data_IF_014466067048
#
_entry.id   IF_014466067048
#
_cell.length_a   1.000
_cell.length_b   1.000
_cell.length_c   1.000
_cell.angle_alpha   90.00
_cell.angle_beta   90.00
_cell.angle_gamma   90.00
#
_symmetry.space_group_name_H-M   'P 1'
#
loop_
_entity.id
_entity.type
_entity.pdbx_description
1 polymer ?
#
# COMPACT_ATOMS: atom_id res chain seq x y z
N UNK A 1 -15.45 12.26 5.51
CA UNK A 1 -16.44 11.43 7.00
C UNK A 1 -15.83 12.40 7.73
N UNK A 2 -15.87 12.78 9.27
CA UNK A 2 -14.80 13.04 10.34
C UNK A 2 -15.02 11.92 11.02
N UNK A 3 -13.42 11.80 11.49
CA UNK A 3 -12.92 10.37 12.09
C UNK A 3 -11.64 10.79 12.72
N UNK A 4 -11.20 10.69 13.80
CA UNK A 4 -9.83 11.22 14.48
C UNK A 4 -8.88 11.08 13.88
N UNK A 5 -8.60 10.06 13.64
CA UNK A 5 -7.66 9.40 12.59
C UNK A 5 -7.19 10.18 11.08
N UNK A 6 -8.26 10.82 10.63
CA UNK A 6 -8.19 11.45 9.60
C UNK A 6 -7.47 13.06 9.44
N UNK A 7 -7.54 13.55 10.95
CA UNK A 7 -6.54 14.70 11.30
C UNK A 7 -7.29 15.73 10.32
N UNK A 8 -8.80 15.69 10.44
CA UNK A 8 -8.82 17.24 9.55
C UNK A 8 -8.64 18.27 10.44
N UNK A 9 -8.53 18.49 11.41
CA UNK A 9 -7.65 19.57 12.25
C UNK A 9 -6.23 20.60 12.15
N UNK A 10 -5.63 19.09 11.90
CA UNK A 10 -4.02 19.51 11.66
C UNK A 10 -3.42 20.63 10.89
N UNK A 11 -4.57 21.32 9.85
CA UNK A 11 -3.84 22.64 9.31
C UNK A 11 -4.25 23.75 10.25
N UNK A 12 -4.83 23.26 11.50
CA UNK A 12 -5.19 24.41 12.57
C UNK A 12 -4.11 24.92 13.73
N UNK A 13 -3.14 23.41 13.76
CA UNK A 13 -1.63 23.58 14.13
C UNK A 13 -0.63 25.00 14.27
N UNK A 14 -0.78 25.36 13.18
CA UNK A 14 0.22 26.64 13.05
C UNK A 14 -0.74 28.14 12.51
N UNK A 15 -1.56 28.42 13.73
CA UNK A 15 -2.75 29.38 12.84
C UNK A 15 -2.14 30.53 12.51
N UNK A 16 -1.01 31.25 12.76
CA UNK A 16 -0.30 32.46 12.58
C UNK A 16 0.24 31.84 11.16
N UNK A 17 0.65 30.73 10.60
CA UNK A 17 0.72 30.51 9.10
C UNK A 17 -0.61 30.38 8.13
N UNK A 18 -1.26 29.54 8.80
CA UNK A 18 -2.03 29.60 8.23
C UNK A 18 -3.15 30.93 8.22
N UNK A 19 -3.46 31.72 8.59
CA UNK A 19 -4.00 33.12 8.80
C UNK A 19 -3.08 33.74 7.18
N UNK A 20 -1.99 33.83 7.37
CA UNK A 20 -0.94 34.28 6.00
C UNK A 20 -1.28 33.94 4.83
N UNK A 21 -1.47 32.41 4.71
CA UNK A 21 -1.58 31.92 3.58
C UNK A 21 -2.76 32.34 3.05
N UNK A 22 -3.71 32.31 3.87
CA UNK A 22 -5.19 32.72 3.63
C UNK A 22 -5.69 34.12 3.04
N UNK A 23 -5.17 34.83 3.75
CA UNK A 23 -5.39 36.12 3.55
C UNK A 23 -3.85 37.21 2.66
N UNK A 24 -3.33 36.62 2.00
CA UNK A 24 -2.02 36.53 0.86
C UNK A 24 -3.26 37.14 0.12
N UNK A 25 -2.99 38.74 -0.50
CA UNK A 25 -3.61 39.05 -1.45
C UNK A 25 -3.56 39.07 -2.94
N UNK A 26 -2.09 38.64 -3.46
CA UNK A 26 -1.73 38.33 -4.25
C UNK A 26 -1.63 36.56 -4.96
N UNK A 27 -1.90 35.97 -3.69
CA UNK A 27 -2.37 34.62 -4.11
C UNK A 27 -3.55 33.91 -2.47
N UNK A 28 -4.94 34.38 -3.13
CA UNK A 28 -5.72 34.07 -2.27
C UNK A 28 -6.14 32.80 -2.21
N UNK A 29 -6.08 31.82 -1.03
CA UNK A 29 -6.21 30.50 -1.03
C UNK A 29 -7.77 30.62 0.28
N UNK A 30 -8.38 29.47 -0.38
CA UNK A 30 -9.70 28.93 0.39
C UNK A 30 -9.43 27.46 1.34
N UNK A 31 -10.27 27.51 2.10
CA UNK A 31 -10.20 25.71 2.47
C UNK A 31 -11.64 25.48 2.36
N UNK A 32 -11.88 24.69 2.01
CA UNK A 32 -13.32 23.89 1.76
C UNK A 32 -13.99 22.49 2.51
N UNK A 33 -14.16 22.46 3.26
CA UNK A 33 -14.50 21.05 4.41
C UNK A 33 -16.25 20.77 4.15
N UNK A 34 -16.10 19.30 4.02
CA UNK A 34 -17.09 19.00 4.08
C UNK A 34 -17.08 17.52 4.56
N UNK A 35 -18.23 16.96 5.29
CA UNK A 35 -18.30 15.73 6.01
C UNK A 35 -19.65 15.84 7.31
N UNK A 36 -19.94 14.79 7.25
CA UNK A 36 -20.37 13.81 8.60
C UNK A 36 -19.58 13.28 9.73
N UNK A 37 -20.10 13.36 10.93
CA UNK A 37 -19.44 12.29 11.83
C UNK A 37 -20.71 11.61 12.47
N UNK A 38 -20.08 10.42 12.24
CA UNK A 38 -21.05 9.24 13.20
C UNK A 38 -22.20 10.03 14.37
N UNK A 39 -23.28 9.92 14.39
CA UNK A 39 -24.23 9.97 15.81
C UNK A 39 -23.92 9.93 16.87
N UNK A 40 -22.42 8.57 17.19
CA UNK A 40 -22.15 8.67 18.47
C UNK A 40 -20.53 8.52 18.61
N UNK A 41 -19.91 9.17 17.38
CA UNK A 41 -18.59 9.90 17.15
C UNK A 41 -18.17 11.38 18.21
N UNK A 42 -18.68 11.26 19.46
CA UNK A 42 -17.95 12.20 19.56
C UNK A 42 -16.82 13.74 19.65
N UNK A 43 -15.60 12.36 19.42
CA UNK A 43 -14.17 13.35 18.96
C UNK A 43 -14.61 13.55 17.99
N UNK A 44 -15.24 12.83 16.50
CA UNK A 44 -15.75 13.05 15.28
C UNK A 44 -16.31 14.60 15.39
N UNK A 45 -17.57 14.86 16.14
CA UNK A 45 -18.55 16.14 16.39
C UNK A 45 -17.60 17.43 16.76
N UNK A 46 -16.71 17.04 17.70
CA UNK A 46 -16.25 17.87 18.26
C UNK A 46 -14.65 18.79 16.76
N UNK A 47 -14.18 17.52 16.12
CA UNK A 47 -13.60 18.11 14.67
C UNK A 47 -14.60 19.20 14.24
N UNK A 48 -15.14 19.00 13.86
CA UNK A 48 -16.96 19.95 12.93
C UNK A 48 -17.37 21.26 13.59
N UNK A 49 -16.79 20.72 15.04
CA UNK A 49 -17.01 22.24 16.13
C UNK A 49 -16.25 23.14 16.45
N UNK A 50 -15.10 22.23 15.85
CA UNK A 50 -13.88 22.96 15.89
C UNK A 50 -13.78 23.81 14.35
N UNK A 51 -13.75 23.40 13.55
CA UNK A 51 -13.59 23.62 12.11
C UNK A 51 -14.87 24.61 11.96
N UNK A 52 -16.32 24.84 12.41
CA UNK A 52 -16.96 25.60 12.35
C UNK A 52 -16.92 27.08 13.57
N UNK A 53 -16.00 26.56 14.77
CA UNK A 53 -15.44 27.79 15.34
C UNK A 53 -14.32 28.92 14.49
N UNK A 54 -13.16 27.93 14.01
CA UNK A 54 -12.49 28.51 13.20
C UNK A 54 -12.95 29.08 11.92
N UNK A 55 -14.13 29.36 11.01
CA UNK A 55 -14.31 29.53 9.94
C UNK A 55 -15.10 30.81 10.45
N UNK A 56 -15.36 31.27 11.47
CA UNK A 56 -16.21 32.40 12.44
C UNK A 56 -15.58 33.15 12.78
N UNK A 57 -14.04 33.06 12.77
CA UNK A 57 -13.21 34.28 13.39
C UNK A 57 -13.34 35.40 12.14
N UNK A 58 -12.74 36.39 12.78
CA UNK A 58 -12.68 37.48 11.42
C UNK A 58 -11.87 37.59 10.38
N UNK A 59 -10.50 36.81 10.79
CA UNK A 59 -9.42 36.35 10.39
C UNK A 59 -9.32 35.69 9.37
N UNK A 60 -10.64 34.91 9.75
CA UNK A 60 -11.08 33.48 8.48
C UNK A 60 -11.85 33.48 7.69
N UNK A 61 -12.96 34.66 7.73
CA UNK A 61 -14.15 35.02 7.24
C UNK A 61 -14.12 34.47 5.83
N UNK A 62 -14.89 33.55 5.46
CA UNK A 62 -14.80 33.56 4.01
C UNK A 62 -13.70 33.11 3.31
N UNK A 63 -12.93 32.32 4.09
CA UNK A 63 -11.45 31.78 3.68
C UNK A 63 -11.57 30.26 4.27
N UNK A 64 -12.25 30.00 5.27
CA UNK A 64 -12.64 28.60 5.48
C UNK A 64 -14.10 28.63 5.33
N UNK A 65 -14.68 27.54 4.35
CA UNK A 65 -15.87 27.41 4.75
C UNK A 65 -16.27 25.65 4.59
N UNK A 66 -17.58 25.60 5.86
CA UNK A 66 -17.87 24.07 5.45
C UNK A 66 -19.26 23.98 4.84
N UNK A 67 -19.13 23.09 4.26
CA UNK A 67 -20.18 22.58 3.61
C UNK A 67 -20.80 21.33 3.89
N UNK A 68 -21.92 21.49 4.71
CA UNK A 68 -22.68 20.77 5.44
C UNK A 68 -23.50 19.59 4.98
N UNK A 69 -23.58 18.66 5.45
CA UNK A 69 -24.49 17.38 4.55
C UNK A 69 -23.62 16.84 3.25
N UNK A 70 -22.57 16.01 3.29
CA UNK A 70 -21.75 15.73 2.33
C UNK A 70 -22.66 14.51 1.62
N UNK A 71 -22.88 14.43 0.34
CA UNK A 71 -23.36 13.14 -0.39
C UNK A 71 -22.41 13.12 -2.00
N UNK A 72 -23.37 11.86 -2.40
CA UNK A 72 -22.65 12.19 -3.65
C UNK A 72 -22.87 13.69 -4.61
N UNK A 73 -24.03 14.23 -4.25
CA UNK A 73 -24.07 15.12 -4.87
C UNK A 73 -23.46 16.69 -4.70
N UNK A 74 -22.64 16.75 -3.73
CA UNK A 74 -21.93 17.46 -2.89
C UNK A 74 -20.64 17.15 -3.51
N UNK A 75 -19.92 15.97 -3.76
CA UNK A 75 -19.23 15.15 -3.81
C UNK A 75 -18.87 15.61 -5.20
N UNK A 76 -19.74 15.32 -6.32
CA UNK A 76 -19.53 15.95 -7.41
C UNK A 76 -19.08 17.32 -7.86
N UNK A 77 -19.58 17.87 -6.99
CA UNK A 77 -18.86 19.64 -7.11
C UNK A 77 -17.63 19.98 -6.82
N UNK A 78 -17.38 19.44 -5.70
CA UNK A 78 -16.49 19.63 -4.96
C UNK A 78 -15.02 19.01 -6.18
N UNK A 79 -15.27 17.29 -6.29
CA UNK A 79 -14.44 16.71 -6.87
C UNK A 79 -14.00 17.24 -8.60
N UNK A 80 -14.87 18.35 -9.20
CA UNK A 80 -15.03 19.40 -9.96
C UNK A 80 -14.65 20.65 -10.29
N UNK A 81 -14.72 21.01 -8.79
CA UNK A 81 -14.88 22.74 -8.82
C UNK A 81 -13.06 22.69 -7.61
N UNK A 82 -13.02 22.05 -6.75
CA UNK A 82 -11.44 22.67 -6.12
C UNK A 82 -9.92 22.25 -6.95
N UNK A 83 -9.08 22.96 -6.38
CA UNK A 83 -7.71 22.69 -7.32
C UNK A 83 -7.13 21.74 -6.49
N UNK A 84 -7.11 21.41 -5.37
CA UNK A 84 -6.39 20.68 -4.64
C UNK A 84 -6.90 19.91 -3.82
N UNK A 85 -6.68 18.13 -3.44
CA UNK A 85 -7.41 17.40 -3.23
C UNK A 85 -6.72 17.22 -1.71
N UNK A 86 -6.43 17.45 -0.65
CA UNK A 86 -6.00 17.49 0.47
C UNK A 86 -6.30 16.15 1.41
N UNK A 87 -5.62 15.07 1.92
CA UNK A 87 -6.06 14.02 2.33
C UNK A 87 -4.45 13.95 3.45
N UNK A 88 -4.67 14.15 5.23
CA UNK A 88 -3.68 13.99 5.78
C UNK A 88 -3.97 13.06 6.71
N UNK A 89 -4.45 11.54 6.55
CA UNK A 89 -4.71 10.50 7.65
C UNK A 89 -3.79 10.30 8.35
N UNK A 90 -3.29 9.95 9.82
CA UNK A 90 -3.19 9.44 10.71
C UNK A 90 -2.19 7.79 9.90
N UNK A 91 -0.99 7.29 9.79
CA UNK A 91 -0.20 6.63 8.79
C UNK A 91 -0.61 5.33 10.26
N UNK A 92 -0.53 3.59 10.01
CA UNK A 92 -1.32 3.46 8.89
C UNK A 92 -3.03 2.99 8.79
N UNK A 93 -3.45 3.72 9.30
CA UNK A 93 -5.22 3.78 9.24
C UNK A 93 -6.18 3.81 8.18
N UNK A 94 -5.54 4.57 6.89
CA UNK A 94 -6.20 4.83 5.67
C UNK A 94 -5.84 3.73 5.24
N UNK A 95 -6.79 2.47 4.56
CA UNK A 95 -6.75 1.15 4.22
C UNK A 95 -6.54 1.65 2.64
N UNK A 96 -7.23 2.33 2.38
CA UNK A 96 -6.90 3.01 0.75
C UNK A 96 -7.57 4.45 0.64
N UNK A 97 -8.88 4.91 0.04
CA UNK A 97 -9.04 6.07 -0.04
C UNK A 97 -9.64 6.46 -1.46
N UNK A 98 -10.99 6.22 -1.68
CA UNK A 98 -11.23 6.44 -3.06
C UNK A 98 -11.48 7.50 -3.00
N UNK A 99 -11.61 8.77 -2.63
CA UNK A 99 -12.01 10.23 -2.67
C UNK A 99 -10.87 10.91 -3.85
N UNK A 100 -10.19 10.49 -3.37
CA UNK A 100 -8.55 10.93 -3.83
C UNK A 100 -8.28 10.76 -4.91
N UNK A 101 -8.63 9.12 -5.07
CA UNK A 101 -8.94 8.73 -6.90
C UNK A 101 -9.82 9.87 -7.79
N UNK A 102 -11.27 9.69 -7.17
CA UNK A 102 -12.14 10.43 -8.10
C UNK A 102 -11.45 11.84 -8.36
N UNK A 103 -11.04 12.57 -7.51
CA UNK A 103 -10.52 14.00 -7.72
C UNK A 103 -9.04 13.81 -8.91
N UNK A 104 -8.56 13.20 -8.57
CA UNK A 104 -7.43 12.45 -10.13
C UNK A 104 -7.83 12.19 -11.14
N UNK A 105 -9.08 11.68 -11.18
CA UNK A 105 -9.60 11.33 -12.53
C UNK A 105 -10.31 13.01 -12.77
N UNK A 106 -10.89 13.70 -12.02
CA UNK A 106 -11.31 15.00 -12.80
C UNK A 106 -9.72 16.07 -12.66
N UNK A 107 -8.49 15.48 -12.77
CA UNK A 107 -7.47 16.57 -13.03
C UNK A 107 -6.57 17.12 -11.84
N UNK A 108 -7.74 16.63 -10.78
CA UNK A 108 -7.34 17.59 -9.87
C UNK A 108 -5.90 16.91 -8.69
N UNK A 109 -4.83 17.29 -8.76
CA UNK A 109 -3.74 16.51 -8.20
C UNK A 109 -4.09 16.82 -6.32
N UNK A 110 -3.46 15.85 -6.25
CA UNK A 110 -3.90 15.02 -4.37
C UNK A 110 -2.64 15.86 -3.61
N UNK A 111 -2.67 16.38 -2.63
CA UNK A 111 -1.95 16.20 -1.65
C UNK A 111 -1.99 16.07 -0.24
N UNK A 112 -1.18 14.69 -0.28
CA UNK A 112 -1.88 13.57 1.20
C UNK A 112 -0.33 12.76 1.65
N UNK A 113 -0.69 12.41 3.31
CA UNK A 113 0.21 11.64 3.37
C UNK A 113 0.39 10.08 2.76
N UNK A 114 1.67 9.51 2.57
CA UNK A 114 1.75 8.44 2.19
C UNK A 114 0.95 7.46 2.61
N UNK A 115 0.39 7.15 3.07
CA UNK A 115 -0.78 5.74 3.23
C UNK A 115 -2.43 5.64 2.33
N UNK A 116 -2.62 4.32 2.83
CA UNK A 116 -3.62 3.60 1.72
C UNK A 116 -3.42 3.80 0.20
N UNK A 117 -4.37 4.37 -0.50
CA UNK A 117 -3.74 4.30 -2.31
C UNK A 117 -3.22 5.23 -2.56
N UNK A 118 -2.59 6.44 -2.12
CA UNK A 118 -1.53 7.50 -2.39
C UNK A 118 -0.12 7.09 -2.58
N UNK A 119 -0.01 5.80 -1.47
CA UNK A 119 1.09 4.49 -1.69
C UNK A 119 1.64 4.09 -3.16
N UNK A 120 0.46 3.81 -3.60
CA UNK A 120 0.41 3.25 -4.86
C UNK A 120 0.06 4.09 -5.96
N UNK A 121 -0.21 5.49 -6.37
CA UNK A 121 -0.69 6.28 -6.75
C UNK A 121 0.24 7.53 -6.78
N UNK A 122 0.94 7.61 -6.02
CA UNK A 122 1.83 9.05 -5.74
C UNK A 122 3.11 8.70 -7.01
N UNK A 123 3.54 9.29 -7.78
CA UNK A 123 4.86 9.52 -8.62
C UNK A 123 5.02 11.40 -8.29
N UNK A 124 6.32 11.30 -7.77
CA UNK A 124 6.93 12.71 -7.83
C UNK A 124 8.08 13.16 -8.76
N UNK A 125 8.60 11.84 -9.39
CA UNK A 125 9.87 12.17 -10.70
C UNK A 125 9.04 13.09 -11.51
N UNK A 126 10.05 14.01 -12.11
CA UNK A 126 10.30 14.92 -12.99
C UNK A 126 9.51 14.80 -14.33
N UNK A 127 9.08 13.65 -14.08
CA UNK A 127 7.98 13.68 -15.95
C UNK A 127 6.52 12.77 -15.48
N UNK A 128 6.56 12.61 -14.42
CA UNK A 128 5.89 12.02 -13.75
C UNK A 128 4.72 12.40 -12.50
N UNK A 129 4.95 13.94 -11.91
CA UNK A 129 4.66 14.19 -11.01
C UNK A 129 3.15 14.67 -11.28
N UNK A 130 2.32 13.90 -10.29
CA UNK A 130 1.05 13.94 -10.13
C UNK A 130 -0.13 14.63 -8.96
N UNK A 131 1.05 14.99 -8.02
CA UNK A 131 0.50 15.67 -6.88
C UNK A 131 2.08 15.36 -5.92
N UNK A 132 1.26 15.57 -4.64
CA UNK A 132 2.14 15.71 -3.45
C UNK A 132 2.16 14.97 -2.25
N UNK A 133 3.26 14.53 -1.36
CA UNK A 133 3.33 13.63 -0.07
C UNK A 133 3.45 14.75 0.95
N UNK A 134 2.59 14.19 1.92
CA UNK A 134 2.83 15.04 3.18
C UNK A 134 3.65 14.44 4.30
N UNK A 135 4.68 14.25 4.54
CA UNK A 135 5.31 13.69 6.11
C UNK A 135 6.54 12.39 5.02
N UNK A 136 7.34 12.33 6.03
CA UNK A 136 8.13 10.92 5.93
C UNK A 136 8.12 9.80 6.47
N UNK A 137 8.11 9.03 5.78
CA UNK A 137 7.80 7.26 5.34
C UNK A 137 8.38 6.82 6.62
N UNK A 138 8.49 6.67 7.68
CA UNK A 138 9.04 6.63 9.20
C UNK A 138 8.34 6.17 10.18
N UNK A 139 8.77 5.56 11.00
CA UNK A 139 8.09 5.72 12.44
C UNK A 139 8.40 6.60 13.21
N UNK A 140 7.58 7.30 14.18
CA UNK A 140 7.69 8.18 15.04
C UNK A 140 7.42 7.70 16.17
N UNK A 141 8.14 8.26 17.25
CA UNK A 141 8.16 8.09 18.43
C UNK A 141 7.12 8.02 19.29
N UNK A 142 6.34 8.87 18.89
CA UNK A 142 4.65 9.38 19.62
C UNK A 142 3.90 10.15 18.16
N UNK A 143 2.94 10.02 18.55
CA UNK A 143 1.80 10.78 17.38
C UNK A 143 2.20 12.06 17.12
N UNK A 144 2.46 12.85 18.69
CA UNK A 144 2.62 14.28 18.84
C UNK A 144 3.96 15.20 18.02
N UNK A 145 4.61 13.77 18.03
CA UNK A 145 5.90 13.95 17.56
C UNK A 145 5.75 13.96 15.50
N UNK A 146 4.90 12.72 15.18
CA UNK A 146 4.21 13.08 13.78
C UNK A 146 3.64 14.22 13.65
N UNK A 147 2.52 14.65 14.65
CA UNK A 147 1.84 15.70 13.83
C UNK A 147 2.87 16.91 13.44
N UNK A 148 3.89 17.61 14.57
CA UNK A 148 4.71 18.61 14.13
C UNK A 148 5.39 18.42 13.33
N UNK A 149 5.93 17.70 12.61
CA UNK A 149 6.85 16.80 11.35
C UNK A 149 5.78 17.16 10.10
N UNK A 150 4.64 16.32 10.59
CA UNK A 150 3.93 16.34 9.42
C UNK A 150 2.90 18.02 9.05
N UNK A 151 2.90 18.67 10.20
CA UNK A 151 2.74 20.50 10.35
C UNK A 151 3.60 21.09 9.58
N UNK A 152 4.89 20.43 10.04
CA UNK A 152 6.10 21.37 9.44
C UNK A 152 6.39 21.33 7.76
N UNK A 153 6.15 19.92 7.55
CA UNK A 153 6.34 19.36 5.91
C UNK A 153 4.85 20.10 5.25
N UNK A 154 3.74 19.80 5.83
CA UNK A 154 2.38 20.62 5.14
C UNK A 154 2.96 21.93 4.76
N UNK A 155 2.71 22.62 5.57
CA UNK A 155 2.75 24.11 5.34
C UNK A 155 4.18 24.76 4.43
N UNK A 156 5.46 23.54 4.59
CA UNK A 156 6.66 23.80 3.87
C UNK A 156 6.14 24.40 1.81
N UNK A 157 5.17 22.67 2.18
CA UNK A 157 5.06 22.58 0.45
C UNK A 157 4.17 23.41 0.26
N UNK A 158 2.63 23.59 0.81
CA UNK A 158 1.67 24.79 0.70
C UNK A 158 2.87 25.99 0.31
N UNK A 159 3.54 26.85 1.58
CA UNK A 159 4.15 28.14 1.03
C UNK A 159 5.15 28.39 -0.16
N UNK A 160 6.00 27.21 -0.60
CA UNK A 160 7.09 27.28 -1.07
C UNK A 160 6.85 26.10 -2.63
N UNK A 161 6.03 25.33 -2.77
CA UNK A 161 5.59 24.57 -3.87
C UNK A 161 4.22 24.62 -4.43
N UNK A 162 3.08 24.42 -3.86
CA UNK A 162 2.02 24.44 -4.25
C UNK A 162 1.13 25.25 -4.65
N UNK A 163 1.08 26.68 -3.55
CA UNK A 163 0.32 27.91 -4.06
C UNK A 163 1.29 28.62 -4.72
N UNK A 164 2.39 28.86 -4.95
CA UNK A 164 3.34 29.88 -6.08
C UNK A 164 3.05 29.33 -7.58
N UNK A 165 3.25 28.00 -7.32
CA UNK A 165 2.97 26.99 -8.83
C UNK A 165 1.91 27.08 -9.55
N UNK A 166 0.44 27.16 -8.31
CA UNK A 166 -0.75 27.62 -8.55
C UNK A 166 -1.38 28.62 -9.29
N UNK A 167 -0.23 30.06 -8.82
CA UNK A 167 -1.04 31.02 -9.10
C UNK A 167 0.19 31.45 -10.18
N UNK A 168 1.16 30.92 -10.53
CA UNK A 168 2.10 30.73 -11.55
C UNK A 168 1.99 31.25 -13.30
N UNK A 169 1.37 32.03 -14.09
CA UNK A 169 1.18 32.26 -15.10
C UNK A 169 2.52 32.65 -16.32
N UNK A 170 2.31 32.06 -17.42
CA UNK A 170 2.66 32.82 -18.58
C UNK A 170 2.54 33.88 -19.23
N UNK A 171 2.93 34.72 -20.21
CA UNK A 171 2.07 36.02 -20.84
C UNK A 171 1.00 35.71 -20.86
N UNK A 172 0.81 34.71 -21.76
CA UNK A 172 -0.67 34.55 -22.12
C UNK A 172 -1.64 34.41 -20.82
N UNK A 173 -1.35 34.36 -19.75
CA UNK A 173 -1.97 33.98 -18.47
C UNK A 173 -2.59 32.51 -18.46
N UNK A 174 -1.57 31.48 -19.07
CA UNK A 174 -1.76 30.02 -18.98
C UNK A 174 -0.85 29.56 -17.96
N UNK A 175 -1.50 28.82 -16.70
CA UNK A 175 -0.90 28.06 -16.05
C UNK A 175 -0.13 26.89 -16.30
N UNK A 176 0.93 26.54 -17.14
CA UNK A 176 1.19 25.45 -17.94
C UNK A 176 1.82 24.46 -16.69
N UNK A 177 2.29 24.87 -16.28
CA UNK A 177 3.14 23.69 -15.69
C UNK A 177 2.00 23.31 -14.47
N UNK A 178 1.19 24.10 -13.90
CA UNK A 178 0.05 23.30 -12.89
C UNK A 178 -0.68 22.56 -14.37
N UNK A 179 -1.40 22.82 -15.30
CA UNK A 179 -2.00 21.96 -16.31
C UNK A 179 -1.11 20.50 -16.34
N UNK A 180 0.33 20.70 -16.46
CA UNK A 180 1.09 19.50 -16.31
C UNK A 180 0.88 18.45 -15.40
N UNK A 181 1.08 19.35 -14.27
CA UNK A 181 0.50 18.04 -12.85
C UNK A 181 -0.64 17.26 -13.55
N UNK A 182 -1.87 18.46 -13.55
CA UNK A 182 -2.74 18.23 -13.81
C UNK A 182 -3.54 17.18 -14.83
N UNK A 183 -2.52 17.34 -15.81
CA UNK A 183 -2.44 16.35 -17.10
C UNK A 183 -1.91 14.66 -16.36
N UNK A 184 -0.77 14.94 -15.72
CA UNK A 184 -0.35 13.83 -15.36
C UNK A 184 -0.95 12.94 -14.04
N UNK A 185 -1.85 13.89 -12.99
CA UNK A 185 -2.85 13.17 -12.50
C UNK A 185 -3.84 12.05 -13.16
N UNK A 186 -4.57 12.72 -14.15
CA UNK A 186 -5.23 11.71 -15.17
C UNK A 186 -4.46 10.49 -15.73
N UNK A 187 -3.37 10.85 -16.36
CA UNK A 187 -2.75 9.89 -16.88
C UNK A 187 -1.89 8.68 -16.03
N UNK A 188 -1.65 9.10 -15.03
CA UNK A 188 -1.06 7.79 -14.44
C UNK A 188 -1.80 7.37 -13.12
N UNK A 189 -3.44 7.62 -12.79
CA UNK A 189 -4.25 7.92 -11.57
C UNK A 189 -5.11 7.23 -12.44
N UNK A 190 -5.52 7.12 -13.54
CA UNK A 190 -6.72 6.84 -14.36
C UNK A 190 -7.14 5.09 -14.55
N UNK A 191 -5.76 4.78 -15.29
CA UNK A 191 -5.30 3.25 -15.81
C UNK A 191 -5.48 2.43 -14.66
N UNK A 192 -5.08 3.17 -13.34
CA UNK A 192 -4.41 2.31 -12.27
C UNK A 192 -5.93 2.44 -11.65
N UNK A 193 -6.23 3.26 -11.05
CA UNK A 193 -7.97 3.15 -10.23
C UNK A 193 -9.25 3.24 -10.51
N UNK A 194 -9.50 2.69 -11.81
CA UNK A 194 -10.69 2.46 -12.66
C UNK A 194 -11.66 1.09 -11.89
N UNK A 195 -12.72 1.02 -11.51
CA UNK A 195 -13.53 0.24 -11.07
C UNK A 195 -13.25 -0.85 -12.27
N UNK A 196 -13.74 -0.54 -13.74
CA UNK A 196 -13.27 -1.44 -14.31
C UNK A 196 -12.39 -2.59 -14.38
N UNK A 197 -11.21 -1.70 -13.49
CA UNK A 197 -9.98 -2.88 -13.67
C UNK A 197 -9.99 -3.60 -12.38
N UNK A 198 -10.41 -3.04 -11.08
CA UNK A 198 -10.58 -3.64 -10.20
C UNK A 198 -11.82 -4.82 -10.33
N UNK A 199 -13.22 -4.96 -10.74
CA UNK A 199 -14.08 -5.68 -11.29
C UNK A 199 -13.30 -6.71 -12.19
N UNK A 200 -11.90 -6.37 -13.36
CA UNK A 200 -11.35 -7.55 -13.86
C UNK A 200 -10.54 -8.59 -12.86
N UNK A 201 -9.60 -7.72 -12.33
CA UNK A 201 -8.73 -8.21 -11.11
C UNK A 201 -9.41 -9.57 -10.27
N UNK A 202 -10.99 -8.79 -9.67
CA UNK A 202 -11.88 -9.76 -8.81
C UNK A 202 -12.27 -10.81 -9.65
N UNK A 203 -12.80 -10.75 -11.09
CA UNK A 203 -12.99 -11.87 -11.72
C UNK A 203 -12.12 -12.87 -12.07
N UNK A 204 -10.65 -12.05 -12.44
CA UNK A 204 -9.82 -13.30 -13.11
C UNK A 204 -9.24 -13.92 -12.11
N UNK A 205 -8.93 -13.18 -10.55
CA UNK A 205 -8.17 -13.57 -9.93
C UNK A 205 -8.89 -14.48 -9.00
N UNK A 206 -9.91 -14.37 -8.76
CA UNK A 206 -10.72 -14.98 -7.30
C UNK A 206 -12.28 -15.71 -8.13
N UNK A 207 -13.00 -14.53 -8.83
CA UNK A 207 -14.42 -15.26 -9.00
C UNK A 207 -13.99 -16.54 -10.13
N UNK A 208 -13.43 -16.44 -10.89
CA UNK A 208 -13.23 -17.64 -12.18
C UNK A 208 -12.71 -18.51 -11.64
N UNK A 209 -11.60 -18.63 -10.73
CA UNK A 209 -10.65 -19.65 -10.07
C UNK A 209 -11.79 -20.47 -9.38
N UNK A 210 -11.98 -19.18 -8.49
CA UNK A 210 -13.40 -20.33 -7.46
C UNK A 210 -14.49 -20.81 -7.93
N UNK A 211 -15.20 -20.30 -9.21
CA UNK A 211 -15.98 -21.28 -9.55
C UNK A 211 -15.85 -23.06 -10.36
N UNK A 212 -14.43 -22.61 -11.10
CA UNK A 212 -13.36 -23.55 -11.54
C UNK A 212 -13.52 -24.81 -10.57
N UNK A 213 -12.59 -24.23 -9.15
CA UNK A 213 -12.38 -25.28 -8.23
C UNK A 213 -13.75 -25.83 -7.84
N UNK A 214 -14.44 -24.98 -7.26
CA UNK A 214 -15.95 -25.16 -7.23
C UNK A 214 -16.64 -26.41 -7.82
N UNK A 215 -16.30 -26.24 -9.33
CA UNK A 215 -17.57 -27.58 -10.32
C UNK A 215 -16.31 -28.44 -10.06
N UNK A 216 -15.19 -28.66 -10.01
CA UNK A 216 -14.04 -29.85 -9.73
C UNK A 216 -14.42 -30.30 -8.42
N UNK A 217 -14.59 -29.83 -7.64
CA UNK A 217 -14.69 -30.32 -6.22
C UNK A 217 -15.96 -30.83 -5.76
N UNK A 218 -16.99 -30.88 -6.53
CA UNK A 218 -18.45 -31.18 -6.86
C UNK A 218 -18.43 -32.17 -7.97
N UNK A 219 -17.70 -32.68 -8.09
CA UNK A 219 -17.73 -33.31 -9.87
C UNK A 219 -17.42 -34.94 -8.96
N UNK A 220 -17.96 -35.99 -9.53
CA UNK A 220 -17.36 -37.18 -8.90
C UNK A 220 -18.32 -37.68 -7.53
N UNK A 221 -19.03 -37.20 -7.11
CA UNK A 221 -19.87 -37.31 -5.73
C UNK A 221 -18.50 -36.58 -4.67
N UNK A 222 -18.26 -35.26 -5.11
CA UNK A 222 -17.06 -34.87 -4.23
C UNK A 222 -15.42 -35.70 -4.11
N UNK A 223 -15.27 -36.47 -5.22
CA UNK A 223 -14.04 -37.38 -4.72
C UNK A 223 -12.26 -36.43 -4.48
N UNK A 224 -12.64 -35.38 -5.30
CA UNK A 224 -11.26 -34.53 -4.97
C UNK A 224 -11.18 -33.84 -3.57
N UNK A 225 -12.27 -33.12 -3.35
CA UNK A 225 -12.81 -32.44 -1.70
C UNK A 225 -12.67 -34.16 -0.82
N UNK A 226 -12.72 -35.16 -1.15
CA UNK A 226 -12.64 -35.94 -0.23
C UNK A 226 -11.16 -36.83 0.19
N UNK A 227 -10.33 -36.53 -1.17
CA UNK A 227 -8.66 -36.94 -1.37
C UNK A 227 -8.39 -35.66 -0.69
N UNK A 228 -8.98 -34.67 -0.60
CA UNK A 228 -8.14 -33.46 -0.59
C UNK A 228 -7.97 -33.48 1.43
N UNK A 229 -9.84 -34.01 1.29
CA UNK A 229 -9.21 -33.77 2.86
C UNK A 229 -8.75 -34.78 4.20
N UNK A 230 -8.61 -35.77 3.10
CA UNK A 230 -7.58 -36.75 3.95
C UNK A 230 -6.15 -36.38 3.47
N UNK A 231 -6.07 -35.74 2.50
CA UNK A 231 -4.12 -35.46 2.32
C UNK A 231 -3.71 -34.08 3.04
N UNK A 232 -5.06 -33.51 3.50
CA UNK A 232 -4.72 -32.13 4.23
C UNK A 232 -4.23 -32.70 5.71
N UNK A 233 -5.24 -33.78 6.13
CA UNK A 233 -5.27 -34.20 7.41
C UNK A 233 -3.92 -34.79 8.07
N UNK A 234 -3.24 -36.18 6.79
CA UNK A 234 -2.25 -36.65 6.94
C UNK A 234 -0.95 -35.35 7.06
N UNK A 235 -0.89 -34.54 5.86
CA UNK A 235 0.12 -33.61 6.08
C UNK A 235 -0.11 -32.85 7.54
N UNK A 236 -0.87 -32.21 8.37
CA UNK A 236 -1.01 -31.66 9.46
C UNK A 236 -0.38 -32.47 10.73
N UNK A 237 -0.98 -33.82 10.24
CA UNK A 237 -0.44 -34.80 10.87
C UNK A 237 1.17 -35.04 11.02
N UNK A 238 1.92 -35.17 10.26
CA UNK A 238 3.19 -35.64 9.73
C UNK A 238 3.69 -34.73 9.57
N UNK A 239 3.80 -33.39 9.45
CA UNK A 239 4.12 -32.53 8.88
C UNK A 239 4.91 -31.57 10.20
N UNK A 240 4.94 -32.01 11.58
CA UNK A 240 5.92 -31.88 12.59
C UNK A 240 7.06 -32.28 12.77
N UNK A 241 6.95 -33.79 11.67
CA UNK A 241 8.38 -34.57 11.89
C UNK A 241 9.03 -34.07 10.58
N UNK A 242 9.15 -33.41 9.58
CA UNK A 242 9.57 -32.57 7.87
C UNK A 242 10.67 -32.25 8.88
N UNK A 243 12.12 -32.35 8.33
CA UNK A 243 13.22 -31.77 8.94
C UNK A 243 13.65 -31.13 8.03
N UNK A 244 14.45 -30.02 8.12
CA UNK A 244 15.28 -29.40 6.85
C UNK A 244 16.26 -28.72 7.38
N UNK A 245 17.82 -28.92 6.41
CA UNK A 245 18.96 -28.37 6.89
C UNK A 245 19.38 -27.85 5.91
N UNK A 246 20.02 -26.82 6.07
CA UNK A 246 20.25 -25.63 4.87
C UNK A 246 21.76 -25.93 5.01
N UNK A 247 22.45 -26.33 3.70
CA UNK A 247 23.79 -26.31 3.83
C UNK A 247 24.31 -25.15 3.33
N UNK A 248 25.21 -24.35 4.42
CA UNK A 248 25.66 -23.24 4.27
C UNK A 248 26.72 -22.89 2.72
N UNK A 249 26.79 -21.63 1.94
CA UNK A 249 27.09 -21.16 1.06
C UNK A 249 28.58 -21.64 0.99
N UNK A 250 29.30 -21.80 0.07
CA UNK A 250 30.78 -22.06 -0.23
C UNK A 250 31.28 -20.29 -0.44
N UNK A 251 31.01 -19.59 -0.56
CA UNK A 251 31.32 -18.31 -0.60
C UNK A 251 29.85 -17.23 -0.20
N UNK A 252 30.39 -16.77 1.10
CA UNK A 252 29.36 -15.80 1.62
C UNK A 252 29.65 -13.93 1.05
N UNK A 253 30.38 -14.07 0.33
CA UNK A 253 30.70 -12.48 -0.85
C UNK A 253 30.26 -13.07 -2.28
N UNK A 254 29.65 -12.61 -3.07
CA UNK A 254 29.16 -12.65 -4.32
C UNK A 254 28.80 -11.22 -5.02
N UNK A 255 29.14 -11.28 -6.29
CA UNK A 255 29.11 -10.14 -7.35
C UNK A 255 27.49 -10.06 -7.44
N UNK A 256 27.09 -8.87 -7.38
CA UNK A 256 25.84 -8.39 -7.94
C UNK A 256 25.40 -9.29 -9.53
N UNK A 257 24.28 -10.19 -9.73
CA UNK A 257 24.33 -10.64 -11.07
C UNK A 257 25.23 -11.80 -10.95
N UNK A 258 25.74 -12.47 -10.06
CA UNK A 258 26.21 -13.72 -10.33
C UNK A 258 25.19 -14.72 -9.48
N UNK A 259 24.64 -16.29 -9.57
CA UNK A 259 24.44 -16.93 -9.37
C UNK A 259 25.01 -17.45 -7.94
N UNK A 260 24.41 -17.51 -7.02
CA UNK A 260 24.43 -18.61 -5.77
C UNK A 260 23.53 -19.77 -5.77
N UNK A 261 24.25 -20.65 -5.72
CA UNK A 261 24.04 -22.20 -5.79
C UNK A 261 23.73 -22.15 -3.73
N UNK A 262 22.47 -22.56 -4.00
CA UNK A 262 21.73 -23.24 -2.59
C UNK A 262 21.83 -24.57 -2.71
N UNK A 263 22.03 -25.38 -1.51
CA UNK A 263 21.71 -26.70 -1.31
C UNK A 263 20.83 -27.14 0.12
N UNK A 264 19.73 -27.90 0.24
CA UNK A 264 19.20 -28.52 1.52
C UNK A 264 18.98 -29.61 1.76
N UNK A 265 19.46 -30.17 2.28
CA UNK A 265 18.90 -31.61 2.79
C UNK A 265 17.41 -32.33 3.36
N UNK A 266 16.50 -32.65 3.51
CA UNK A 266 15.36 -32.41 3.53
C UNK A 266 14.88 -34.51 3.86
N UNK A 267 13.97 -34.24 5.28
CA UNK A 267 13.69 -35.34 5.88
C UNK A 267 12.38 -35.44 5.42
N UNK A 268 11.57 -35.94 4.53
CA UNK A 268 10.09 -35.56 4.55
C UNK A 268 9.16 -36.60 5.31
N UNK A 269 9.50 -37.57 6.21
CA UNK A 269 9.15 -38.04 7.44
C UNK A 269 7.59 -38.85 6.84
N UNK A 270 7.06 -39.48 5.60
CA UNK A 270 5.88 -40.03 5.61
C UNK A 270 5.54 -38.89 4.26
N UNK A 271 5.70 -37.33 3.96
CA UNK A 271 5.03 -36.67 2.75
C UNK A 271 5.77 -37.37 1.09
N UNK A 272 5.49 -37.86 0.38
CA UNK A 272 6.44 -38.08 -0.56
C UNK A 272 6.61 -36.65 -1.31
N UNK A 273 8.05 -36.85 -2.37
CA UNK A 273 8.39 -35.83 -2.82
C UNK A 273 7.81 -34.63 -3.53
N UNK A 274 6.95 -35.12 -4.37
CA UNK A 274 6.17 -33.96 -5.49
C UNK A 274 4.89 -33.65 -4.29
N UNK A 275 4.40 -33.90 -2.93
CA UNK A 275 3.74 -33.42 -2.39
C UNK A 275 4.76 -32.15 -1.06
N UNK A 276 5.36 -31.88 -1.83
CA UNK A 276 6.40 -30.76 -1.27
C UNK A 276 6.91 -29.66 -2.18
N UNK A 277 6.98 -28.26 -1.93
CA UNK A 277 7.72 -27.40 -2.60
C UNK A 277 8.88 -27.07 -1.58
N UNK A 278 10.37 -26.71 -2.35
CA UNK A 278 11.32 -26.17 -1.21
C UNK A 278 11.71 -24.81 -2.00
N UNK A 279 11.57 -24.04 -1.71
CA UNK A 279 12.10 -22.65 -2.48
C UNK A 279 13.31 -21.88 -1.83
N UNK A 280 13.95 -20.99 -2.18
CA UNK A 280 14.90 -20.46 -1.61
C UNK A 280 14.21 -19.31 -2.02
N UNK A 281 14.31 -17.96 -0.41
CA UNK A 281 13.01 -17.08 -0.09
C UNK A 281 14.84 -16.37 0.27
N UNK A 282 14.41 -15.15 -0.56
CA UNK A 282 15.63 -14.10 0.00
C UNK A 282 15.18 -12.91 -0.45
N UNK A 283 15.88 -12.04 0.61
CA UNK A 283 15.41 -10.17 0.35
C UNK A 283 16.45 -9.58 1.45
N UNK A 284 16.23 -8.04 1.38
CA UNK A 284 16.91 -7.35 1.88
C UNK A 284 16.52 -6.88 3.06
N UNK A 285 17.20 -7.08 4.50
CA UNK A 285 16.50 -6.52 6.03
C UNK A 285 16.54 -4.99 6.02
N UNK A 286 15.36 -4.45 6.79
CA UNK A 286 15.39 -3.32 7.17
C UNK A 286 15.74 -3.12 8.30
N UNK A 287 15.46 -2.11 8.73
CA UNK A 287 15.96 -1.92 10.49
C UNK A 287 15.13 -2.42 11.59
N UNK A 288 14.16 -3.14 11.16
CA UNK A 288 13.50 -3.85 12.65
C UNK A 288 13.74 -5.47 12.26
N UNK A 289 14.87 -5.66 11.00
CA UNK A 289 14.95 -7.09 10.93
C UNK A 289 14.36 -8.16 10.42
N UNK A 290 13.13 -7.14 9.52
CA UNK A 290 11.97 -8.13 8.82
C UNK A 290 12.89 -7.91 7.12
N UNK A 291 12.10 -9.01 6.82
CA UNK A 291 12.41 -9.63 4.94
C UNK A 291 11.72 -8.76 4.62
N UNK A 292 12.37 -7.63 3.30
CA UNK A 292 11.84 -6.56 2.81
C UNK A 292 11.73 -7.17 1.03
N UNK A 293 10.82 -6.94 0.17
CA UNK A 293 10.90 -7.47 -1.27
C UNK A 293 11.19 -8.71 -1.65
N UNK A 294 10.79 -9.78 -0.62
CA UNK A 294 11.30 -11.04 -1.12
C UNK A 294 11.28 -11.95 -2.37
N UNK A 295 12.19 -12.27 -2.88
CA UNK A 295 12.05 -12.76 -4.16
C UNK A 295 12.24 -14.32 -3.92
N UNK A 296 11.42 -15.25 -4.37
CA UNK A 296 11.28 -17.02 -4.18
C UNK A 296 11.95 -17.61 -5.20
N UNK A 297 12.67 -18.36 -5.36
CA UNK A 297 13.01 -19.21 -6.52
C UNK A 297 12.50 -20.84 -6.08
N UNK A 298 12.69 -21.74 -6.97
CA UNK A 298 12.26 -22.81 -6.46
C UNK A 298 13.58 -23.78 -6.72
N UNK A 299 13.29 -24.88 -5.46
CA UNK A 299 14.42 -25.58 -5.63
C UNK A 299 14.44 -27.03 -6.25
N UNK A 300 15.20 -27.99 -6.88
CA UNK A 300 15.02 -29.00 -7.43
C UNK A 300 15.81 -30.23 -6.70
N UNK A 301 14.90 -31.50 -6.37
CA UNK A 301 15.79 -32.64 -6.10
C UNK A 301 16.74 -33.54 -6.62
N UNK A 302 18.19 -33.65 -6.41
CA UNK A 302 18.96 -33.55 -7.46
C UNK A 302 19.37 -35.03 -7.02
N UNK A 303 19.17 -35.57 -5.53
CA UNK A 303 19.98 -37.07 -5.06
C UNK A 303 19.19 -37.14 -3.62
N UNK A 304 19.45 -38.71 -3.39
CA UNK A 304 19.13 -39.24 -2.13
C UNK A 304 20.03 -39.48 -1.12
N UNK A 305 20.72 -39.61 -0.29
CA UNK A 305 21.49 -39.70 0.91
C UNK A 305 21.22 -39.89 2.25
N UNK A 306 21.57 -41.24 2.58
CA UNK A 306 21.21 -41.28 4.51
C UNK A 306 19.27 -40.88 4.74
N UNK A 307 18.64 -41.35 3.82
CA UNK A 307 17.06 -40.74 4.39
C UNK A 307 16.77 -39.48 3.54
N UNK A 308 17.31 -38.81 3.71
CA UNK A 308 17.38 -36.87 3.36
C UNK A 308 17.41 -36.83 1.39
N UNK A 309 16.06 -36.05 1.05
CA UNK A 309 16.39 -35.94 -0.06
C UNK A 309 17.30 -34.26 -0.07
N UNK A 310 18.20 -34.42 -1.14
CA UNK A 310 19.06 -33.45 -1.45
C UNK A 310 18.40 -32.32 -2.67
N UNK A 311 18.52 -31.09 -2.14
CA UNK A 311 17.72 -30.03 -2.97
C UNK A 311 18.55 -29.07 -2.96
N UNK A 312 18.55 -28.84 -4.41
CA UNK A 312 19.50 -27.70 -4.86
C UNK A 312 18.93 -26.50 -5.85
N UNK A 313 19.17 -24.86 -5.72
CA UNK A 313 18.46 -24.08 -6.18
C UNK A 313 19.40 -22.70 -6.95
N UNK A 314 19.12 -22.07 -7.54
CA UNK A 314 19.44 -20.55 -7.68
C UNK A 314 19.03 -19.29 -7.55
N UNK A 315 19.90 -18.80 -6.97
CA UNK A 315 18.89 -17.31 -6.66
C UNK A 315 20.57 -16.48 -7.28
N UNK A 316 19.82 -15.54 -8.11
CA UNK A 316 20.83 -14.67 -8.65
C UNK A 316 20.12 -12.57 -8.10
N UNK A 317 21.61 -12.74 -7.02
CA UNK A 317 20.75 -11.24 -6.38
C UNK A 317 21.04 -9.93 -7.59
N UNK A 318 19.83 -9.16 -7.77
CA UNK A 318 19.65 -8.44 -8.40
C UNK A 318 20.47 -7.02 -7.89
N UNK A 319 20.73 -6.81 -6.80
CA UNK A 319 21.39 -5.88 -5.84
C UNK A 319 22.14 -5.75 -5.09
N UNK A 320 23.05 -4.57 -5.04
CA UNK A 320 23.94 -4.94 -3.99
C UNK A 320 23.26 -4.90 -2.79
N UNK A 321 23.77 -5.43 -0.86
CA UNK A 321 23.61 -5.45 -0.15
C UNK A 321 23.74 -6.72 0.76
N UNK A 322 23.76 -6.27 2.25
CA UNK A 322 23.20 -7.53 2.78
C UNK A 322 22.06 -8.55 2.91
N UNK A 323 22.08 -9.33 1.93
CA UNK A 323 21.19 -10.56 1.64
C UNK A 323 20.95 -11.06 3.01
N UNK A 324 19.49 -11.56 3.26
CA UNK A 324 19.00 -12.82 4.08
C UNK A 324 18.68 -13.50 2.79
N UNK A 325 18.85 -15.03 3.18
CA UNK A 325 18.64 -16.31 2.40
C UNK A 325 17.82 -16.98 3.71
N UNK A 326 17.02 -17.39 3.28
CA UNK A 326 16.33 -18.75 4.10
C UNK A 326 16.06 -19.68 3.07
N UNK A 327 16.13 -21.07 3.28
CA UNK A 327 15.31 -22.18 2.68
C UNK A 327 14.01 -22.34 2.96
N UNK A 328 12.90 -22.52 2.40
CA UNK A 328 11.18 -22.76 3.00
C UNK A 328 11.21 -24.63 2.22
N UNK A 329 10.47 -24.87 3.40
CA UNK A 329 9.42 -26.33 2.81
C UNK A 329 8.64 -26.17 3.12
N UNK A 330 6.97 -26.12 2.22
CA UNK A 330 6.28 -26.34 2.57
C UNK A 330 5.00 -27.22 1.58
N UNK A 331 3.90 -27.76 2.02
CA UNK A 331 3.17 -28.71 1.26
C UNK A 331 2.96 -28.13 -0.19
N UNK A 332 2.62 -29.31 -1.35
CA UNK A 332 2.25 -28.96 -2.28
C UNK A 332 1.40 -29.89 -2.54
N UNK A 333 0.07 -29.38 -3.43
CA UNK A 333 -0.40 -30.65 -4.28
C UNK A 333 -1.38 -29.25 -5.16
N UNK A 334 -1.82 -30.22 -6.63
CA UNK A 334 -2.29 -29.20 -7.79
C UNK A 334 -3.50 -28.83 -7.33
N UNK A 335 -4.55 -28.86 -6.47
CA UNK A 335 -5.95 -28.83 -6.33
C UNK A 335 -5.82 -27.87 -4.57
N UNK A 336 -4.49 -27.41 -3.98
CA UNK A 336 -4.88 -25.99 -3.61
C UNK A 336 -5.52 -24.95 -4.28
N UNK A 337 -6.17 -24.33 -3.24
CA UNK A 337 -6.79 -22.64 -4.20
C UNK A 337 -5.58 -21.80 -3.90
N UNK A 338 -4.60 -21.97 -3.09
CA UNK A 338 -3.52 -20.86 -3.23
C UNK A 338 -2.53 -22.02 -2.67
N UNK A 339 -0.66 -21.77 -2.57
CA UNK A 339 -0.01 -22.28 -2.36
C UNK A 339 0.37 -22.41 -0.63
N UNK A 340 -0.53 -21.53 0.03
CA UNK A 340 -0.41 -21.19 1.24
C UNK A 340 -1.63 -22.00 2.60
N UNK A 341 -2.44 -22.87 1.45
CA UNK A 341 -3.79 -22.56 2.42
C UNK A 341 -3.83 -23.60 3.06
N UNK A 342 -2.51 -24.41 3.56
CA UNK A 342 -2.47 -25.29 4.63
C UNK A 342 -1.73 -24.54 5.94
N UNK A 343 -1.14 -23.48 5.59
CA UNK A 343 -0.65 -22.71 7.10
C UNK A 343 0.81 -23.35 7.45
N UNK A 344 1.43 -24.96 6.62
CA UNK A 344 2.41 -25.43 7.06
C UNK A 344 3.68 -24.57 6.32
N UNK A 345 4.72 -24.79 7.39
CA UNK A 345 5.79 -24.33 6.48
C UNK A 345 6.98 -25.17 7.48
N UNK A 346 8.30 -25.30 6.98
CA UNK A 346 9.72 -24.79 7.82
C UNK A 346 10.60 -24.44 6.77
N UNK A 347 11.25 -24.07 7.85
CA UNK A 347 12.58 -23.03 7.68
C UNK A 347 13.76 -23.65 8.13
N UNK A 348 15.04 -23.04 7.35
CA UNK A 348 16.27 -23.96 7.70
C UNK A 348 17.44 -22.62 7.40
#
# INVERSE_FOLDING_TARGET
>A
RFATYKRATLIFRDEARLQRLLNDPERPVQIVFSGKAHPADEPGKGLIQHIYQMSQRPEFWGKIVFVENYDMNIARHLISGVDVWLNNPRRPHEASGTSGQKAALSGIPNFSVLDGWWVEGYLGDAENHNGWSIGEERDYKDEETQDQADVLHLYATLENEIIPLYFERNEAGVPEKWLTIMKNSIRTCTPQFSMQRMVKDYTNLYYLPAMQSGAEYHSEKFATARTMSAWKNRMRQSWGNVRIEAVPPKLLQVQTGQPIELSARVWLNGAAQDEVALEIVAGHENEQGELVDPTVAPMTAVSSQDGALIYRGQLQPADSGQLMVGIRVRPQNAHLINRYETGLNHWA
#
